data_IF_989676168451
#
_entry.id   IF_989676168451
#
_cell.length_a   1.000
_cell.length_b   1.000
_cell.length_c   1.000
_cell.angle_alpha   90.00
_cell.angle_beta   90.00
_cell.angle_gamma   90.00
#
_symmetry.space_group_name_H-M   'P 1'
#
loop_
_entity.id
_entity.type
_entity.pdbx_description
1 polymer ?
#
# COMPACT_ATOMS: atom_id res chain seq x y z
N UNK A 1 31.63 -70.39 -27.58
CA UNK A 1 30.41 -69.76 -27.93
C UNK A 1 30.26 -68.77 -28.48
N UNK A 2 28.91 -69.07 -29.54
CA UNK A 2 29.21 -67.89 -30.69
C UNK A 2 28.48 -66.79 -29.98
N UNK A 3 28.40 -65.69 -29.73
CA UNK A 3 27.87 -64.75 -29.29
C UNK A 3 26.82 -64.47 -30.71
N UNK A 4 25.73 -64.56 -30.76
CA UNK A 4 24.38 -64.46 -31.58
C UNK A 4 24.37 -62.83 -31.87
N UNK A 5 25.44 -62.42 -32.91
CA UNK A 5 25.63 -60.69 -32.64
C UNK A 5 23.74 -60.02 -33.54
N UNK A 6 22.74 -61.27 -33.94
CA UNK A 6 21.63 -60.61 -34.07
C UNK A 6 20.74 -60.15 -33.09
N UNK A 7 20.88 -61.35 -31.77
CA UNK A 7 20.34 -60.87 -30.80
C UNK A 7 20.86 -59.66 -30.30
N UNK A 8 22.23 -60.16 -29.69
CA UNK A 8 22.57 -58.27 -29.52
C UNK A 8 22.64 -57.38 -29.70
N UNK A 9 21.91 -56.65 -31.60
CA UNK A 9 21.54 -55.90 -31.90
C UNK A 9 20.04 -55.48 -31.65
N UNK A 10 19.13 -56.95 -31.90
CA UNK A 10 17.57 -56.59 -30.97
C UNK A 10 17.80 -55.96 -29.97
N UNK A 11 18.71 -56.77 -28.86
CA UNK A 11 18.60 -56.05 -27.18
C UNK A 11 19.12 -54.75 -26.93
N UNK A 12 19.92 -54.50 -27.82
CA UNK A 12 20.36 -53.11 -28.04
C UNK A 12 19.11 -51.63 -28.62
N UNK A 13 18.37 -52.67 -29.27
CA UNK A 13 17.15 -51.25 -30.36
C UNK A 13 16.42 -51.12 -29.21
N UNK A 14 16.16 -52.59 -28.69
CA UNK A 14 14.71 -52.53 -27.47
C UNK A 14 15.28 -51.62 -26.35
N UNK A 15 16.52 -51.97 -25.53
CA UNK A 15 17.06 -51.02 -24.99
C UNK A 15 16.94 -49.49 -25.09
N UNK A 16 17.67 -49.10 -25.96
CA UNK A 16 17.11 -47.60 -26.96
C UNK A 16 15.69 -47.39 -26.63
N UNK A 17 14.98 -48.28 -27.37
CA UNK A 17 13.76 -47.50 -27.54
C UNK A 17 13.08 -47.39 -25.58
N UNK A 18 13.59 -48.20 -25.16
CA UNK A 18 12.91 -47.95 -23.30
C UNK A 18 13.33 -46.77 -23.07
N UNK A 19 14.50 -46.93 -23.12
CA UNK A 19 14.83 -45.27 -22.43
C UNK A 19 14.99 -44.06 -23.04
N UNK A 20 14.14 -43.75 -24.70
CA UNK A 20 13.84 -43.08 -25.21
C UNK A 20 12.32 -42.81 -24.88
N UNK A 21 11.77 -44.14 -24.13
CA UNK A 21 10.10 -44.00 -23.92
C UNK A 21 10.01 -43.27 -22.60
N UNK A 22 11.27 -43.98 -22.12
CA UNK A 22 11.30 -43.11 -20.48
C UNK A 22 11.63 -41.57 -20.32
N UNK A 23 12.44 -40.84 -21.57
CA UNK A 23 13.04 -39.42 -21.31
C UNK A 23 11.74 -38.85 -22.07
N UNK A 24 11.21 -39.51 -22.78
CA UNK A 24 10.04 -38.76 -23.58
C UNK A 24 8.88 -38.49 -22.65
N UNK A 25 8.17 -39.69 -21.16
CA UNK A 25 7.74 -39.62 -20.61
C UNK A 25 8.14 -38.27 -19.50
N UNK A 26 8.87 -38.57 -19.41
CA UNK A 26 9.51 -37.41 -18.38
C UNK A 26 9.37 -35.59 -19.01
N UNK A 27 9.53 -35.74 -20.18
CA UNK A 27 9.58 -34.55 -21.21
C UNK A 27 8.08 -34.38 -21.21
N UNK A 28 7.30 -35.10 -21.60
CA UNK A 28 5.88 -34.75 -21.45
C UNK A 28 5.31 -34.14 -20.06
N UNK A 29 5.90 -34.64 -18.92
CA UNK A 29 5.42 -34.61 -17.74
C UNK A 29 5.50 -33.29 -17.36
N UNK A 30 7.23 -32.90 -17.69
CA UNK A 30 7.83 -31.47 -17.17
C UNK A 30 7.25 -30.78 -18.10
N UNK A 31 6.60 -30.99 -19.42
CA UNK A 31 5.66 -29.60 -20.05
C UNK A 31 4.73 -29.39 -19.58
N UNK A 32 3.74 -30.31 -19.14
CA UNK A 32 2.69 -30.32 -18.57
C UNK A 32 2.69 -29.65 -17.00
N UNK A 33 3.72 -29.70 -16.13
CA UNK A 33 4.13 -29.24 -14.72
C UNK A 33 4.52 -27.61 -15.14
N UNK A 34 5.09 -27.25 -16.21
CA UNK A 34 5.62 -26.22 -16.28
C UNK A 34 4.18 -25.73 -16.88
N UNK A 35 3.30 -26.06 -18.12
CA UNK A 35 1.98 -25.70 -18.24
C UNK A 35 1.06 -24.96 -17.20
N UNK A 36 0.67 -25.70 -16.05
CA UNK A 36 0.38 -25.50 -14.96
C UNK A 36 0.58 -25.12 -13.86
N UNK A 37 2.22 -24.49 -13.81
CA UNK A 37 2.74 -23.45 -12.92
C UNK A 37 2.41 -22.33 -13.29
N UNK A 38 2.47 -22.06 -15.20
CA UNK A 38 2.39 -20.90 -16.16
C UNK A 38 0.81 -20.03 -15.61
N UNK A 39 0.24 -21.12 -16.17
CA UNK A 39 -1.37 -20.64 -15.81
C UNK A 39 -1.51 -20.20 -14.01
N UNK A 40 -1.10 -20.79 -12.71
CA UNK A 40 -0.86 -20.70 -11.58
C UNK A 40 -0.24 -19.23 -11.42
N UNK A 41 0.67 -18.84 -11.94
CA UNK A 41 1.50 -17.88 -12.10
C UNK A 41 0.70 -16.45 -12.41
N UNK A 42 -0.12 -16.67 -13.76
CA UNK A 42 -1.19 -15.40 -14.35
C UNK A 42 -2.29 -15.34 -13.87
N UNK A 43 -2.80 -16.40 -13.23
CA UNK A 43 -4.10 -16.14 -11.80
C UNK A 43 -3.74 -15.64 -10.31
N UNK A 44 -2.55 -15.54 -10.31
CA UNK A 44 -1.72 -15.06 -8.94
C UNK A 44 -1.35 -13.31 -10.23
N UNK A 45 -1.09 -13.18 -10.93
CA UNK A 45 -1.21 -11.38 -11.29
C UNK A 45 -2.31 -11.12 -11.69
N UNK A 46 -3.35 -11.82 -12.41
CA UNK A 46 -4.43 -11.09 -12.24
C UNK A 46 -4.87 -10.85 -10.53
N UNK A 47 -4.58 -11.46 -10.09
CA UNK A 47 -5.11 -11.48 -8.29
C UNK A 47 -4.64 -10.04 -7.75
N UNK A 48 -3.08 -9.85 -8.08
CA UNK A 48 -2.43 -9.22 -7.71
C UNK A 48 -2.71 -7.36 -8.42
N UNK A 49 -3.22 -7.70 -9.99
CA UNK A 49 -4.02 -6.18 -10.33
C UNK A 49 -5.23 -5.95 -9.86
N UNK A 50 -5.90 -7.05 -9.22
CA UNK A 50 -7.37 -6.52 -8.36
C UNK A 50 -6.64 -6.09 -7.15
N UNK A 51 -5.75 -6.30 -6.13
CA UNK A 51 -5.03 -5.84 -5.11
C UNK A 51 -4.22 -4.45 -4.97
N UNK A 52 -3.72 -4.70 -6.41
CA UNK A 52 -2.87 -3.09 -6.70
C UNK A 52 -4.12 -2.00 -7.11
N UNK A 53 -5.26 -2.13 -7.72
CA UNK A 53 -6.59 -1.01 -7.69
C UNK A 53 -6.87 -0.65 -6.56
N UNK A 54 -7.33 -1.74 -5.76
CA UNK A 54 -7.37 -1.56 -4.24
C UNK A 54 -6.64 -0.83 -3.48
N UNK A 55 -5.17 -1.24 -3.54
CA UNK A 55 -4.23 -0.08 -3.20
C UNK A 55 -4.36 1.08 -3.48
N UNK A 56 -4.24 1.39 -4.59
CA UNK A 56 -4.78 2.51 -5.13
C UNK A 56 -5.52 3.73 -4.90
N UNK A 57 -6.63 2.46 -4.47
CA UNK A 57 -7.93 3.51 -4.19
C UNK A 57 -7.73 3.89 -2.58
N UNK A 58 -6.76 3.08 -1.80
CA UNK A 58 -6.66 3.34 -0.45
C UNK A 58 -6.15 4.38 0.05
N UNK A 59 -4.75 4.70 -1.30
CA UNK A 59 -3.79 5.82 -1.59
C UNK A 59 -4.56 6.90 -1.57
N UNK A 60 -5.50 7.01 -2.89
CA UNK A 60 -6.60 8.29 -3.05
C UNK A 60 -6.91 9.00 -1.91
N UNK A 61 -7.71 7.96 -1.14
CA UNK A 61 -8.83 8.75 0.11
C UNK A 61 -7.66 8.68 1.03
N UNK A 62 -6.76 8.39 1.33
CA UNK A 62 -6.09 8.79 2.33
C UNK A 62 -4.80 10.00 1.65
N UNK A 63 -4.79 10.69 1.14
CA UNK A 63 -4.04 11.54 0.42
C UNK A 63 -5.29 12.56 -0.19
N UNK A 64 -6.70 12.65 0.01
CA UNK A 64 -7.62 13.21 0.13
C UNK A 64 -7.69 13.50 1.76
N UNK A 65 -7.59 12.48 2.71
CA UNK A 65 -8.01 13.22 3.86
C UNK A 65 -6.64 13.71 4.83
N UNK A 66 -5.67 13.36 4.21
CA UNK A 66 -4.56 14.65 4.56
C UNK A 66 -4.41 15.59 4.20
N UNK A 67 -4.61 15.65 2.65
CA UNK A 67 -4.86 17.14 1.76
C UNK A 67 -5.85 18.06 2.55
N UNK A 68 -6.91 17.53 3.24
CA UNK A 68 -7.77 17.98 3.92
C UNK A 68 -7.75 18.80 5.19
N UNK A 69 -7.05 18.25 5.84
CA UNK A 69 -6.10 18.33 7.31
C UNK A 69 -5.02 19.51 6.77
N UNK A 70 -4.25 19.45 6.22
CA UNK A 70 -3.32 20.40 6.02
C UNK A 70 -4.15 21.95 5.19
N UNK A 71 -5.46 21.64 4.81
CA UNK A 71 -5.75 22.76 4.66
C UNK A 71 -6.83 23.53 5.81
N UNK A 72 -6.92 22.61 6.56
CA UNK A 72 -7.93 23.06 7.44
C UNK A 72 -6.58 23.28 8.83
N UNK A 73 -5.43 23.27 8.55
CA UNK A 73 -3.79 23.66 9.12
C UNK A 73 -3.98 25.38 8.52
N UNK A 74 -3.70 25.08 7.36
CA UNK A 74 -3.26 26.58 6.64
C UNK A 74 -4.72 27.40 7.09
N UNK A 75 -5.96 27.17 7.22
CA UNK A 75 -6.95 28.05 7.83
C UNK A 75 -6.93 28.58 9.13
N UNK A 76 -6.65 27.67 9.98
CA UNK A 76 -6.16 28.39 11.69
C UNK A 76 -5.14 29.08 11.33
N UNK A 77 -3.90 28.66 10.64
CA UNK A 77 -2.18 29.79 10.50
C UNK A 77 -2.82 31.26 10.19
N UNK A 78 -3.59 31.08 8.78
CA UNK A 78 -4.42 32.01 8.77
C UNK A 78 -5.49 33.30 9.50
N UNK A 79 -5.94 32.45 10.01
CA UNK A 79 -6.65 33.20 11.38
C UNK A 79 -5.86 33.44 12.03
N UNK A 80 -5.12 32.78 12.49
CA UNK A 80 -3.79 32.86 13.79
C UNK A 80 -2.99 34.18 13.33
N UNK A 81 -2.95 35.05 12.27
CA UNK A 81 -2.22 35.63 11.60
C UNK A 81 -3.25 36.53 11.06
N UNK A 82 -4.29 36.88 11.32
CA UNK A 82 -4.85 38.16 10.61
C UNK A 82 -5.53 38.98 11.44
N UNK A 83 -4.72 38.47 12.92
CA UNK A 83 -5.28 40.09 14.12
C UNK A 83 -6.70 40.10 14.39
N UNK A 84 -7.63 39.68 13.25
CA UNK A 84 -9.07 39.62 13.36
C UNK A 84 -9.11 38.69 14.03
N UNK A 85 -10.37 38.71 15.74
CA UNK A 85 -10.37 37.61 16.30
C UNK A 85 -11.36 37.20 15.11
N UNK A 86 -11.74 35.74 14.36
CA UNK A 86 -13.00 34.78 14.05
C UNK A 86 -13.79 34.50 15.07
N UNK A 87 -15.20 34.66 15.13
CA UNK A 87 -16.20 34.79 15.61
C UNK A 87 -17.23 33.18 16.15
N UNK A 88 -16.57 32.54 14.45
CA UNK A 88 -16.89 31.46 14.36
C UNK A 88 -15.88 30.03 15.04
N UNK A 89 -15.75 29.75 16.65
CA UNK A 89 -15.16 28.87 17.38
C UNK A 89 -15.45 27.60 16.99
N UNK A 90 -16.71 26.98 17.08
CA UNK A 90 -16.79 26.14 16.77
C UNK A 90 -16.41 25.95 15.79
N UNK A 91 -16.11 26.16 14.03
CA UNK A 91 -15.55 26.02 13.03
C UNK A 91 -14.10 25.75 13.26
N UNK A 92 -13.81 26.94 14.18
CA UNK A 92 -11.91 26.71 13.96
C UNK A 92 -11.80 25.29 15.05
N UNK A 93 -12.23 25.22 16.37
CA UNK A 93 -12.15 23.61 16.66
C UNK A 93 -12.92 22.54 15.75
N UNK A 94 -13.58 22.47 14.74
CA UNK A 94 -13.89 21.40 14.24
C UNK A 94 -12.33 21.24 13.05
N UNK A 95 -12.08 22.19 12.49
CA UNK A 95 -10.87 21.76 12.08
C UNK A 95 -9.67 21.37 12.79
N UNK A 96 -9.56 21.94 13.77
CA UNK A 96 -8.34 21.70 14.73
C UNK A 96 -8.51 20.33 14.78
N UNK A 97 -9.28 19.94 15.55
CA UNK A 97 -9.39 18.46 15.48
C UNK A 97 -9.50 17.50 14.28
N UNK A 98 -9.83 18.08 13.04
CA UNK A 98 -9.80 17.23 11.87
C UNK A 98 -8.55 17.75 10.82
N UNK A 99 -7.74 18.76 11.56
CA UNK A 99 -6.33 18.67 11.13
C UNK A 99 -5.57 17.61 11.47
N UNK A 100 -5.99 16.96 11.99
CA UNK A 100 -5.03 15.15 12.13
C UNK A 100 -4.35 15.08 11.12
N UNK A 101 -3.23 14.53 10.76
CA UNK A 101 -2.69 13.60 9.19
C UNK A 101 -2.58 12.49 9.99
N UNK A 102 -2.75 11.40 10.90
CA UNK A 102 -2.56 10.19 11.27
C UNK A 102 -3.21 9.29 10.72
N UNK A 103 -3.32 9.09 9.17
CA UNK A 103 -3.99 7.92 8.63
C UNK A 103 -3.10 7.14 7.39
N UNK A 104 -2.69 5.59 7.83
CA UNK A 104 -1.64 5.16 7.31
C UNK A 104 -1.98 4.00 6.37
N UNK A 105 -1.07 4.27 5.31
CA UNK A 105 -1.24 3.03 4.00
C UNK A 105 -0.53 1.71 4.40
N UNK A 106 -1.52 0.83 4.31
CA UNK A 106 -1.28 -0.72 4.10
C UNK A 106 -1.50 -1.79 3.23
N UNK A 107 -0.28 -1.64 2.72
CA UNK A 107 -0.54 -2.28 1.04
C UNK A 107 -0.69 -3.84 1.42
N UNK A 108 -1.77 -4.05 0.56
CA UNK A 108 -1.90 -6.05 0.39
C UNK A 108 -1.14 -6.95 -0.08
N UNK A 109 -0.13 -7.30 0.60
CA UNK A 109 0.76 -8.02 0.11
C UNK A 109 0.95 -9.48 0.06
N UNK A 110 -0.34 -9.33 0.25
CA UNK A 110 -0.96 -11.13 0.30
C UNK A 110 -0.27 -12.07 -0.80
N UNK A 111 -1.12 -10.97 -1.83
CA UNK A 111 -0.52 -11.92 -3.43
C UNK A 111 0.81 -12.00 -3.98
N UNK A 112 1.79 -11.18 -3.12
CA UNK A 112 2.77 -10.74 -3.35
C UNK A 112 3.58 -12.03 -2.99
N UNK A 113 3.64 -12.27 -1.51
CA UNK A 113 4.24 -13.24 -0.65
C UNK A 113 3.74 -14.97 -1.51
N UNK A 114 2.22 -15.07 -2.03
CA UNK A 114 2.25 -15.76 -2.76
C UNK A 114 2.88 -16.20 -3.44
N UNK A 115 3.11 -15.58 -4.73
CA UNK A 115 4.32 -15.32 -5.86
C UNK A 115 5.44 -15.33 -5.57
N UNK A 116 5.79 -15.28 -4.42
CA UNK A 116 7.26 -15.60 -3.56
C UNK A 116 7.30 -17.26 -3.43
N UNK A 117 5.80 -17.55 -2.52
CA UNK A 117 6.49 -18.85 -1.97
C UNK A 117 5.78 -19.87 -2.59
N UNK A 118 5.37 -19.73 -3.76
CA UNK A 118 4.77 -20.52 -4.87
C UNK A 118 5.64 -20.80 -6.16
N UNK A 119 6.90 -19.99 -6.16
CA UNK A 119 7.71 -19.82 -7.09
C UNK A 119 7.35 -19.20 -8.15
N UNK A 120 5.84 -19.15 -8.35
CA UNK A 120 5.25 -18.17 -9.71
C UNK A 120 5.73 -17.12 -9.88
N UNK A 121 6.49 -16.00 -8.93
CA UNK A 121 7.51 -15.03 -9.64
C UNK A 121 8.29 -15.21 -10.06
N UNK A 122 9.46 -16.82 -10.15
CA UNK A 122 10.61 -16.32 -11.25
C UNK A 122 9.77 -16.75 -12.20
N UNK A 123 8.91 -17.44 -12.40
CA UNK A 123 8.48 -17.33 -14.13
C UNK A 123 7.60 -16.46 -14.66
N UNK A 124 7.79 -15.28 -13.84
CA UNK A 124 7.23 -13.62 -14.77
C UNK A 124 8.65 -13.36 -15.45
N UNK A 125 8.22 -12.69 -16.53
CA UNK A 125 9.18 -13.01 -18.32
C UNK A 125 9.58 -11.31 -18.09
N UNK A 126 8.81 -10.26 -17.42
CA UNK A 126 8.80 -9.12 -17.57
C UNK A 126 10.06 -8.86 -16.35
N UNK A 127 11.48 -8.71 -16.34
CA UNK A 127 12.34 -7.94 -15.47
C UNK A 127 12.28 -6.75 -14.99
N UNK A 128 11.29 -6.27 -15.46
CA UNK A 128 10.43 -4.72 -15.61
C UNK A 128 9.74 -4.74 -14.09
N UNK A 129 8.39 -5.94 -14.20
CA UNK A 129 7.50 -6.39 -13.05
C UNK A 129 8.75 -6.81 -12.26
N UNK A 130 8.90 -7.91 -12.25
CA UNK A 130 9.98 -8.40 -10.86
C UNK A 130 10.64 -7.31 -10.15
N UNK A 131 11.17 -6.26 -10.70
CA UNK A 131 11.81 -5.19 -10.13
C UNK A 131 10.99 -4.42 -9.31
N UNK A 132 9.95 -3.85 -9.68
CA UNK A 132 9.19 -2.71 -9.19
C UNK A 132 8.36 -3.55 -8.21
N UNK A 133 7.83 -4.80 -8.11
CA UNK A 133 6.99 -5.72 -7.26
C UNK A 133 8.20 -5.92 -6.03
N UNK A 134 9.41 -6.09 -6.29
CA UNK A 134 10.27 -5.95 -5.18
C UNK A 134 10.29 -4.62 -4.44
N UNK A 135 10.50 -3.42 -5.33
CA UNK A 135 10.64 -2.04 -4.49
C UNK A 135 9.60 -1.82 -4.05
N UNK A 136 7.80 -1.91 -4.81
CA UNK A 136 6.91 -1.75 -3.82
C UNK A 136 7.32 -2.59 -2.14
N UNK A 137 6.94 -3.76 -2.18
CA UNK A 137 6.85 -4.71 -1.28
C UNK A 137 7.60 -4.77 -0.05
N UNK A 138 9.00 -4.60 -0.70
CA UNK A 138 9.85 -4.13 0.41
C UNK A 138 10.23 -3.00 0.94
N UNK A 139 11.14 -2.40 -0.04
CA UNK A 139 12.00 -0.75 0.44
C UNK A 139 10.83 0.22 0.68
N UNK A 140 10.01 0.44 -0.58
CA UNK A 140 8.80 1.52 -0.13
C UNK A 140 8.21 1.40 0.97
N UNK A 141 7.62 -0.07 1.06
CA UNK A 141 6.53 -0.30 2.29
C UNK A 141 7.28 -0.60 3.27
N UNK A 142 8.56 -0.69 3.57
CA UNK A 142 9.12 -0.52 4.95
C UNK A 142 9.44 0.65 4.82
N UNK A 143 10.01 2.01 4.12
CA UNK A 143 9.99 3.26 4.10
C UNK A 143 8.61 4.12 4.61
N UNK A 144 7.45 3.84 3.98
CA UNK A 144 6.09 4.05 4.19
C UNK A 144 5.45 3.65 6.04
N UNK A 145 6.09 2.24 6.15
CA UNK A 145 5.79 1.72 7.55
C UNK A 145 6.10 2.32 8.75
N UNK A 146 7.85 3.30 8.52
CA UNK A 146 8.63 3.76 9.33
C UNK A 146 8.19 5.10 9.31
N UNK A 147 7.63 5.96 8.33
CA UNK A 147 6.81 7.28 7.97
C UNK A 147 5.65 7.73 9.04
N UNK A 148 4.80 6.15 8.42
CA UNK A 148 3.59 6.80 9.23
C UNK A 148 3.72 6.36 10.34
N UNK A 149 4.53 5.24 10.87
CA UNK A 149 4.68 5.51 12.52
C UNK A 149 4.85 6.61 12.98
N UNK A 150 5.65 7.32 12.44
CA UNK A 150 6.64 8.46 12.81
C UNK A 150 5.45 9.41 13.01
N UNK A 151 4.16 9.50 12.21
CA UNK A 151 3.05 10.30 11.90
C UNK A 151 2.04 10.17 12.77
N UNK A 152 1.79 8.65 13.45
CA UNK A 152 0.54 8.12 14.05
C UNK A 152 1.44 8.31 15.79
N UNK A 153 2.71 8.59 16.16
CA UNK A 153 3.04 9.16 17.12
C UNK A 153 2.99 10.65 17.53
N UNK A 154 3.17 11.14 16.57
CA UNK A 154 3.05 12.88 16.15
C UNK A 154 1.11 12.91 16.42
N UNK A 155 0.64 12.41 15.45
CA UNK A 155 -0.91 12.26 15.58
C UNK A 155 -1.46 12.13 17.15
N UNK A 156 -0.72 11.45 17.80
CA UNK A 156 -1.26 10.92 19.37
C UNK A 156 -1.31 12.06 20.00
N UNK A 157 0.06 12.78 20.22
CA UNK A 157 0.99 13.95 20.93
C UNK A 157 -0.32 15.10 20.33
N UNK A 158 -0.63 15.50 19.01
CA UNK A 158 -1.44 16.38 18.66
C UNK A 158 -2.43 16.59 19.14
N UNK A 159 -3.45 15.02 18.56
CA UNK A 159 -5.19 15.28 19.55
C UNK A 159 -4.70 15.04 20.73
N UNK A 160 -3.23 14.96 22.35
CA UNK A 160 -4.15 15.11 23.17
C UNK A 160 -3.64 16.35 23.94
N UNK A 161 -3.16 17.33 22.98
CA UNK A 161 -2.94 18.68 22.89
C UNK A 161 -4.16 19.47 22.73
N UNK A 162 -4.96 19.08 21.71
CA UNK A 162 -6.20 19.84 20.73
C UNK A 162 -7.27 19.24 21.76
N UNK A 163 -7.33 17.94 22.46
CA UNK A 163 -8.83 17.62 23.24
C UNK A 163 -8.33 18.12 24.84
N UNK A 164 -7.27 18.65 25.16
CA UNK A 164 -6.75 19.38 27.11
C UNK A 164 -7.20 20.30 26.69
N UNK A 165 -6.56 21.17 25.90
CA UNK A 165 -6.29 22.58 26.12
C UNK A 165 -7.67 22.81 25.65
N UNK A 166 -8.19 22.93 24.33
CA UNK A 166 -9.69 22.99 24.17
C UNK A 166 -10.96 22.49 24.72
N UNK A 167 -11.02 21.50 25.89
CA UNK A 167 -11.64 20.73 26.54
C UNK A 167 -12.77 20.11 25.93
N UNK A 168 -12.80 19.27 24.71
CA UNK A 168 -13.66 19.27 23.84
C UNK A 168 -14.17 17.72 23.81
N UNK A 169 -15.35 17.67 23.96
CA UNK A 169 -16.06 16.55 23.58
C UNK A 169 -16.93 16.08 22.12
N UNK A 170 -16.94 15.08 21.95
CA UNK A 170 -17.22 14.65 20.61
C UNK A 170 -17.83 12.98 21.07
N UNK A 171 -19.00 13.23 19.86
CA UNK A 171 -19.95 11.84 19.61
C UNK A 171 -19.12 11.20 18.33
N UNK A 172 -19.16 9.63 18.31
CA UNK A 172 -18.96 9.39 16.87
C UNK A 172 -20.59 8.76 16.39
N UNK A 173 -20.38 9.39 15.17
CA UNK A 173 -21.42 8.54 14.30
C UNK A 173 -20.86 7.56 13.43
N UNK A 174 -20.64 6.60 13.69
CA UNK A 174 -20.55 5.25 13.37
C UNK A 174 -20.92 4.70 11.83
N UNK A 175 -22.17 5.16 11.52
CA UNK A 175 -22.86 5.13 9.98
C UNK A 175 -22.48 6.24 8.87
N UNK A 176 -21.51 6.93 9.39
CA UNK A 176 -21.06 8.15 8.52
C UNK A 176 -19.51 8.24 8.16
N UNK A 177 -18.92 7.82 7.63
CA UNK A 177 -17.39 7.94 7.32
C UNK A 177 -16.65 6.49 6.99
N UNK A 178 -15.54 6.29 6.07
CA UNK A 178 -14.90 5.24 5.32
C UNK A 178 -14.48 4.01 5.92
N UNK A 179 -13.51 4.71 7.52
CA UNK A 179 -13.53 3.58 7.85
C UNK A 179 -13.85 3.17 9.38
N UNK A 180 -13.72 4.55 10.25
CA UNK A 180 -14.04 4.90 11.73
C UNK A 180 -15.00 5.43 12.12
N UNK A 181 -16.32 6.19 11.57
CA UNK A 181 -16.74 6.95 11.08
C UNK A 181 -16.60 8.16 11.35
N UNK A 182 -17.65 9.33 11.92
CA UNK A 182 -17.19 10.84 11.56
C UNK A 182 -17.25 11.40 13.24
N UNK A 183 -16.25 12.03 13.72
CA UNK A 183 -16.25 12.86 15.13
C UNK A 183 -17.43 13.90 14.72
N UNK A 184 -17.53 14.22 15.58
CA UNK A 184 -19.06 15.13 15.64
C UNK A 184 -18.92 15.75 17.03
N UNK A 185 -18.65 17.31 16.98
CA UNK A 185 -18.28 18.22 18.21
C UNK A 185 -19.96 18.71 18.67
N UNK A 186 -19.43 18.11 19.80
CA UNK A 186 -21.02 18.55 21.07
C UNK A 186 -20.53 19.55 22.30
N UNK A 187 -19.65 19.75 22.48
CA UNK A 187 -18.96 20.40 23.37
C UNK A 187 -17.49 21.09 22.77
N UNK A 188 -17.52 22.43 23.60
CA UNK A 188 -15.78 22.88 23.87
C UNK A 188 -15.82 23.56 24.66
N UNK A 189 -14.36 23.91 25.55
CA UNK A 189 -14.06 25.09 25.99
C UNK A 189 -12.57 26.02 25.11
N UNK A 190 -13.23 26.87 24.65
CA UNK A 190 -11.84 27.70 24.11
C UNK A 190 -10.68 28.48 24.69
N UNK A 191 -9.66 27.73 24.57
CA UNK A 191 -8.64 28.42 25.27
C UNK A 191 -8.10 29.17 24.34
N UNK A 192 -7.94 30.61 24.71
CA UNK A 192 -7.66 31.81 23.73
C UNK A 192 -6.29 31.65 23.90
N UNK A 193 -5.14 31.64 24.92
CA UNK A 193 -3.94 32.05 25.17
C UNK A 193 -3.36 30.69 24.46
N UNK A 194 -3.76 29.52 24.83
CA UNK A 194 -3.53 28.26 23.65
C UNK A 194 -3.50 28.56 22.19
N UNK A 195 -4.69 29.51 21.98
CA UNK A 195 -4.81 29.35 20.54
C UNK A 195 -4.05 30.56 19.80
N UNK A 196 -3.70 31.48 19.92
CA UNK A 196 -2.55 32.16 20.03
C UNK A 196 -0.88 32.03 20.61
N UNK A 197 -0.77 30.74 20.80
CA UNK A 197 0.61 30.59 21.73
C UNK A 197 1.52 29.94 20.39
N UNK A 198 2.64 30.47 20.98
CA UNK A 198 3.86 29.66 19.56
C UNK A 198 3.78 28.10 20.10
N UNK A 199 3.25 27.76 21.05
CA UNK A 199 3.28 26.11 21.23
C UNK A 199 2.26 25.59 20.24
N UNK A 200 1.00 26.05 19.97
CA UNK A 200 -0.07 25.68 19.10
C UNK A 200 0.48 25.70 17.64
N UNK A 201 0.96 27.14 17.52
CA UNK A 201 1.05 27.48 16.17
C UNK A 201 2.50 26.71 16.01
N UNK A 202 3.19 25.95 16.46
CA UNK A 202 4.40 24.83 16.62
C UNK A 202 3.88 23.55 15.97
N UNK A 203 2.72 23.64 16.72
CA UNK A 203 2.52 21.61 16.82
C UNK A 203 1.08 22.10 15.29
N UNK A 204 1.08 22.99 14.98
CA UNK A 204 0.34 23.15 13.31
C UNK A 204 1.25 22.62 12.44
N UNK A 205 2.59 23.64 12.67
CA UNK A 205 3.57 23.56 12.04
C UNK A 205 4.06 22.16 11.67
N UNK A 206 4.54 21.66 12.48
CA UNK A 206 5.23 20.38 12.42
C UNK A 206 3.66 19.22 11.40
N UNK A 207 1.92 19.61 11.86
CA UNK A 207 1.45 18.62 11.69
C UNK A 207 1.14 18.92 9.99
N UNK A 208 1.50 20.51 9.19
CA UNK A 208 1.67 20.39 7.95
C UNK A 208 2.50 19.74 7.23
N UNK A 209 3.83 19.88 7.66
CA UNK A 209 5.27 19.06 7.34
C UNK A 209 5.06 17.80 7.05
N UNK A 210 4.04 17.05 8.36
CA UNK A 210 4.28 15.45 7.90
C UNK A 210 3.24 15.70 6.99
N UNK A 211 1.99 16.00 7.27
CA UNK A 211 1.06 16.07 6.24
C UNK A 211 1.48 15.92 4.34
N UNK A 212 2.38 16.87 4.54
CA UNK A 212 2.36 17.40 3.18
C UNK A 212 3.74 16.55 2.70
N UNK A 213 4.86 15.83 3.60
CA UNK A 213 6.02 15.20 3.84
C UNK A 213 5.02 13.39 3.22
N UNK A 214 4.01 13.24 3.91
CA UNK A 214 3.25 12.16 3.60
C UNK A 214 2.72 11.72 2.51
N UNK A 215 2.18 13.10 1.84
CA UNK A 215 1.29 12.95 0.80
C UNK A 215 2.17 12.85 -0.77
N UNK A 216 3.66 13.31 -0.49
CA UNK A 216 4.42 12.94 -1.49
C UNK A 216 5.13 11.83 -1.74
N UNK A 217 5.39 11.21 -0.48
CA UNK A 217 5.61 9.59 0.00
C UNK A 217 4.19 9.09 -0.92
N UNK A 218 3.40 9.21 -0.25
CA UNK A 218 2.20 8.27 -1.40
C UNK A 218 1.98 8.55 -2.60
N UNK A 219 1.90 9.62 -3.53
CA UNK A 219 2.28 10.09 -4.51
C UNK A 219 3.76 9.12 -5.40
N UNK A 220 4.74 8.76 -5.18
CA UNK A 220 5.68 8.01 -5.23
C UNK A 220 5.55 6.93 -5.21
N UNK A 221 4.44 6.03 -4.68
CA UNK A 221 4.11 4.81 -4.15
C UNK A 221 3.05 4.78 -5.30
N UNK A 222 1.97 5.25 -5.43
CA UNK A 222 1.18 5.71 -6.27
C UNK A 222 1.30 5.42 -7.71
N UNK A 223 2.34 6.25 -8.18
CA UNK A 223 2.89 6.16 -9.69
C UNK A 223 3.76 5.00 -9.92
N UNK A 224 4.25 4.16 -8.62
CA UNK A 224 4.98 3.03 -8.35
C UNK A 224 4.16 1.79 -8.51
N UNK A 225 2.87 2.03 -8.29
CA UNK A 225 1.87 1.05 -8.38
C UNK A 225 0.98 0.96 -9.59
N UNK A 226 0.25 1.73 -10.05
CA UNK A 226 0.11 2.45 -11.70
C UNK A 226 1.01 1.53 -12.68
N UNK A 227 2.32 2.24 -12.26
CA UNK A 227 3.38 1.34 -13.45
C UNK A 227 3.58 -0.24 -13.38
N UNK A 228 3.31 -0.60 -11.89
CA UNK A 228 3.53 -2.07 -11.71
C UNK A 228 2.10 -2.63 -12.86
N UNK A 229 0.74 -1.84 -11.75
CA UNK A 229 -0.18 -2.56 -13.05
C UNK A 229 -0.15 -2.51 -14.08
N UNK A 230 0.42 -1.81 -15.04
CA UNK A 230 0.71 -1.88 -16.47
C UNK A 230 1.45 -3.00 -16.89
N UNK A 231 2.53 -3.47 -15.96
CA UNK A 231 3.49 -4.22 -16.74
C UNK A 231 2.98 -5.65 -16.18
N UNK A 232 1.87 -5.86 -15.20
CA UNK A 232 1.08 -6.78 -15.14
C UNK A 232 0.14 -7.08 -15.88
N UNK A 233 -0.31 -6.20 -16.56
CA UNK A 233 -1.43 -6.41 -17.66
C UNK A 233 -0.59 -7.12 -18.69
N UNK A 234 0.68 -6.15 -19.16
CA UNK A 234 1.59 -6.33 -20.13
C UNK A 234 2.02 -7.88 -20.12
N UNK A 235 2.36 -8.47 -19.03
CA UNK A 235 2.83 -9.91 -18.43
C UNK A 235 1.74 -11.05 -18.71
N UNK A 236 0.69 -10.90 -18.61
CA UNK A 236 -0.38 -11.48 -19.40
C UNK A 236 -1.14 -11.59 -20.41
N UNK A 237 -1.00 -10.51 -21.29
CA UNK A 237 -1.52 -9.84 -22.48
C UNK A 237 -0.59 -10.45 -23.48
N UNK A 238 0.47 -10.89 -23.34
CA UNK A 238 1.26 -11.05 -24.82
C UNK A 238 1.93 -11.95 -24.87
N UNK A 239 0.65 -13.83 -24.88
CA UNK A 239 0.58 -14.91 -24.75
C UNK A 239 0.56 -14.99 -26.09
#
# INVERSE_FOLDING_TARGET
MKIDFSKVQSYGIEGMVILFSVILSFYVEGQRDLAEKNDNKDKLILDLINSIDEDLEQIQNINKTVSNAVQNINDIQSDINSDDFNPKKNELISKAITANVGTSFFPQKGIFNQLISTGSFELIDSQELKSILLRLFNHQNERNIAISTSIDFFSIEYQNNIYSKFRIDTEYNSLDGEYYGKQVLRNFQFDKEFYYSNEFYGLLSRAKQWGNMYIRLLNDIEENYKQARIYAEYEISNK
#
